data_IF_268522147554
#
_entry.id   IF_268522147554
#
_cell.length_a   1.000
_cell.length_b   1.000
_cell.length_c   1.000
_cell.angle_alpha   90.00
_cell.angle_beta   90.00
_cell.angle_gamma   90.00
#
_symmetry.space_group_name_H-M   'P 1'
#
loop_
_entity.id
_entity.type
_entity.pdbx_description
1 polymer ?
#
# COMPACT_ATOMS: atom_id res chain seq x y z
N UNK A 1 23.87 -28.34 -18.59
CA UNK A 1 23.64 -27.93 -17.24
C UNK A 1 22.20 -26.79 -17.04
N UNK A 2 22.20 -26.32 -18.57
CA UNK A 2 20.69 -25.35 -18.51
C UNK A 2 19.32 -26.49 -18.30
N UNK A 3 19.47 -27.82 -18.85
CA UNK A 3 18.47 -28.30 -18.66
C UNK A 3 18.19 -28.64 -17.13
N UNK A 4 19.34 -29.00 -16.55
CA UNK A 4 19.14 -29.73 -15.10
C UNK A 4 18.69 -28.01 -14.12
N UNK A 5 18.84 -26.98 -14.68
CA UNK A 5 18.34 -25.47 -14.06
C UNK A 5 17.25 -25.68 -14.00
N UNK A 6 16.82 -25.73 -15.86
CA UNK A 6 14.96 -25.29 -15.95
C UNK A 6 14.46 -26.22 -14.91
N UNK A 7 14.84 -27.65 -14.60
CA UNK A 7 14.02 -28.55 -14.36
C UNK A 7 14.10 -28.62 -11.89
N UNK A 8 14.81 -27.61 -12.06
CA UNK A 8 14.86 -27.08 -10.91
C UNK A 8 14.14 -25.61 -10.59
N UNK A 9 14.10 -24.90 -11.51
CA UNK A 9 13.14 -23.55 -11.50
C UNK A 9 11.41 -24.78 -11.46
N UNK A 10 11.30 -25.51 -12.74
CA UNK A 10 10.22 -26.05 -13.19
C UNK A 10 9.47 -26.68 -11.65
N UNK A 11 10.46 -27.38 -10.92
CA UNK A 11 9.76 -28.20 -9.52
C UNK A 11 9.55 -26.73 -8.24
N UNK A 12 10.85 -25.83 -8.29
CA UNK A 12 10.30 -24.52 -7.83
C UNK A 12 8.98 -24.03 -8.03
N UNK A 13 8.39 -23.43 -9.22
CA UNK A 13 7.25 -23.13 -9.52
C UNK A 13 6.47 -23.88 -9.06
N UNK A 14 6.62 -25.30 -9.63
CA UNK A 14 5.12 -26.09 -9.09
C UNK A 14 4.89 -26.07 -7.98
N UNK A 15 5.89 -26.80 -7.09
CA UNK A 15 5.68 -26.38 -4.97
C UNK A 15 5.65 -24.91 -4.45
N UNK A 16 5.75 -24.21 -5.58
CA UNK A 16 5.18 -22.27 -4.86
C UNK A 16 4.07 -22.32 -5.64
N UNK A 17 3.11 -23.19 -6.65
CA UNK A 17 1.64 -22.86 -6.84
C UNK A 17 1.08 -23.79 -5.85
N UNK A 18 1.70 -24.95 -5.18
CA UNK A 18 1.29 -25.71 -4.99
C UNK A 18 1.08 -25.35 -2.86
N UNK A 19 1.73 -24.70 -2.73
CA UNK A 19 0.93 -23.50 -1.84
C UNK A 19 0.26 -22.29 -1.27
N UNK A 20 -0.62 -22.03 -2.54
CA UNK A 20 -1.22 -20.92 -2.54
C UNK A 20 -2.58 -21.24 -1.88
N UNK A 21 -2.60 -20.63 -0.97
CA UNK A 21 -3.52 -20.61 0.05
C UNK A 21 -4.98 -20.01 -0.65
N UNK A 22 -6.13 -20.85 -0.41
CA UNK A 22 -7.19 -20.81 -1.23
C UNK A 22 -8.20 -19.63 -0.60
N UNK A 23 -8.68 -18.70 -1.70
CA UNK A 23 -9.37 -17.29 -1.52
C UNK A 23 -10.09 -17.83 -0.70
N UNK A 24 -10.43 -17.80 0.26
CA UNK A 24 -11.93 -17.85 1.01
C UNK A 24 -12.48 -17.03 1.30
N UNK A 25 -13.72 -16.23 0.76
CA UNK A 25 -14.40 -15.21 1.26
C UNK A 25 -16.37 -15.05 0.84
N UNK A 26 -17.19 -14.82 1.80
CA UNK A 26 -18.26 -15.25 1.12
C UNK A 26 -18.90 -13.78 0.11
N UNK A 27 -18.32 -13.77 -1.08
CA UNK A 27 -18.33 -12.35 -1.90
C UNK A 27 -19.77 -12.09 -1.95
N UNK A 28 -20.06 -11.11 -1.90
CA UNK A 28 -21.78 -10.71 -2.37
C UNK A 28 -21.88 -9.64 -3.66
N UNK A 29 -22.51 -10.30 -5.05
CA UNK A 29 -22.36 -8.96 -5.68
C UNK A 29 -24.03 -8.38 -5.98
N UNK A 30 -24.86 -7.94 -5.39
CA UNK A 30 -26.33 -7.33 -5.49
C UNK A 30 -26.56 -6.28 -6.31
N UNK A 31 -27.50 -7.04 -7.37
CA UNK A 31 -27.93 -5.68 -8.41
C UNK A 31 -26.74 -4.84 -9.17
N UNK A 32 -25.46 -5.49 -9.53
CA UNK A 32 -24.09 -5.28 -9.78
C UNK A 32 -23.53 -5.85 -11.18
N UNK A 33 -23.01 -5.18 -12.12
CA UNK A 33 -22.63 -5.66 -13.15
C UNK A 33 -21.12 -5.78 -13.47
N UNK A 34 -20.38 -6.82 -13.78
CA UNK A 34 -19.11 -6.91 -13.86
C UNK A 34 -18.37 -6.64 -12.61
N UNK A 35 -18.82 -7.23 -11.64
CA UNK A 35 -17.83 -7.64 -10.19
C UNK A 35 -17.27 -8.95 -10.19
N UNK A 36 -15.63 -8.56 -9.83
CA UNK A 36 -14.96 -9.72 -10.03
C UNK A 36 -14.37 -9.28 -8.26
N UNK A 37 -14.38 -10.55 -7.62
CA UNK A 37 -13.98 -10.38 -6.68
C UNK A 37 -13.41 -11.43 -6.00
N UNK A 38 -11.79 -11.64 -5.28
CA UNK A 38 -11.54 -12.79 -4.56
C UNK A 38 -11.18 -12.12 -3.11
N UNK A 39 -11.21 -13.32 -2.10
CA UNK A 39 -10.90 -13.24 -0.76
C UNK A 39 -9.42 -13.01 -0.56
N UNK A 40 -9.10 -13.15 0.71
CA UNK A 40 -7.58 -13.28 1.00
C UNK A 40 -6.77 -14.27 0.15
N UNK A 41 -5.76 -13.92 -0.47
CA UNK A 41 -4.60 -14.79 -0.81
C UNK A 41 -3.17 -14.95 -0.45
N UNK A 42 -2.54 -15.87 -0.50
CA UNK A 42 -1.09 -15.95 0.04
C UNK A 42 -0.24 -17.19 -0.81
N UNK A 43 1.29 -16.90 -0.91
CA UNK A 43 1.78 -18.00 -1.29
C UNK A 43 3.24 -17.97 -0.11
N UNK A 44 3.16 -19.01 0.60
CA UNK A 44 5.22 -19.01 1.20
C UNK A 44 5.86 -19.80 0.32
N UNK A 45 6.25 -19.05 -1.03
CA UNK A 45 7.83 -20.13 -1.52
C UNK A 45 8.82 -20.68 0.05
N UNK A 46 9.63 -21.80 0.05
CA UNK A 46 10.63 -21.71 1.32
C UNK A 46 11.26 -22.57 0.19
N UNK A 47 12.70 -22.37 0.90
CA UNK A 47 14.23 -23.00 0.12
C UNK A 47 14.65 -23.30 1.25
N UNK A 48 15.49 -24.61 1.71
CA UNK A 48 16.45 -24.74 2.63
C UNK A 48 17.42 -25.55 2.21
N UNK A 49 18.74 -26.03 2.84
CA UNK A 49 19.96 -26.79 2.96
C UNK A 49 20.40 -27.04 4.27
N UNK A 50 20.85 -28.52 4.12
CA UNK A 50 21.37 -28.82 6.01
C UNK A 50 22.87 -29.31 5.32
N UNK A 51 24.05 -29.25 5.75
CA UNK A 51 24.87 -29.77 5.74
C UNK A 51 26.65 -29.77 6.30
N UNK A 52 26.65 -31.45 7.37
CA UNK A 52 27.51 -31.11 8.68
C UNK A 52 27.44 -30.27 9.14
N UNK A 53 25.80 -29.98 9.93
CA UNK A 53 25.79 -28.92 11.27
C UNK A 53 25.39 -27.42 10.48
N UNK A 54 26.10 -27.09 9.62
CA UNK A 54 25.43 -26.20 8.55
C UNK A 54 24.08 -25.97 8.15
N UNK A 55 23.38 -24.92 8.29
CA UNK A 55 21.89 -24.69 7.78
C UNK A 55 21.87 -23.38 6.83
N UNK A 56 20.97 -24.10 5.96
CA UNK A 56 20.46 -22.56 5.56
C UNK A 56 19.11 -22.37 5.53
N UNK A 57 18.45 -21.52 5.14
CA UNK A 57 16.86 -21.19 4.95
C UNK A 57 16.64 -20.17 4.67
N UNK A 58 15.76 -19.78 3.49
CA UNK A 58 14.86 -18.74 2.97
C UNK A 58 13.51 -18.81 3.31
N UNK A 59 12.62 -18.22 2.99
CA UNK A 59 11.26 -17.83 2.63
C UNK A 59 10.89 -16.64 2.71
N UNK A 60 9.75 -16.68 1.29
CA UNK A 60 9.08 -15.19 1.21
C UNK A 60 7.51 -14.84 1.29
N UNK A 61 7.57 -15.23 2.70
CA UNK A 61 6.01 -15.10 2.51
C UNK A 61 5.62 -13.84 1.70
N UNK A 62 4.47 -14.08 0.79
CA UNK A 62 3.67 -12.94 0.27
C UNK A 62 1.79 -13.40 0.38
N UNK A 63 1.46 -11.82 0.79
CA UNK A 63 -0.07 -12.11 0.78
C UNK A 63 -0.69 -10.60 0.33
N UNK A 64 -2.29 -10.78 -0.51
CA UNK A 64 -2.93 -9.71 -0.76
C UNK A 64 -4.15 -10.23 0.93
N UNK A 65 -4.09 -9.54 1.73
CA UNK A 65 -4.52 -9.89 3.31
C UNK A 65 -6.49 -9.35 3.03
N UNK A 66 -6.62 -9.32 4.56
CA UNK A 66 -8.00 -8.42 4.88
C UNK A 66 -8.75 -9.48 5.48
N UNK A 67 -9.66 -9.02 6.27
CA UNK A 67 -10.74 -9.70 6.92
C UNK A 67 -12.12 -9.51 6.34
N UNK A 68 -12.84 -10.48 6.63
CA UNK A 68 -14.68 -10.65 5.83
C UNK A 68 -14.70 -10.47 4.74
N UNK A 69 -16.43 -10.25 4.03
CA UNK A 69 -16.85 -10.25 3.16
C UNK A 69 -16.01 -9.10 2.19
N UNK A 70 -16.04 -8.89 0.26
CA UNK A 70 -15.97 -7.67 -0.50
C UNK A 70 -17.54 -8.18 -1.02
N UNK A 71 -18.01 -6.83 -0.72
CA UNK A 71 -19.36 -6.77 -1.36
C UNK A 71 -19.30 -5.71 -2.29
N UNK A 72 -20.55 -5.68 -3.11
CA UNK A 72 -20.77 -4.83 -4.74
C UNK A 72 -22.39 -4.73 -4.95
N UNK A 73 -23.00 -3.46 -4.75
CA UNK A 73 -24.11 -3.14 -4.07
C UNK A 73 -24.44 -2.52 -5.28
N UNK A 74 -25.37 -2.69 -6.37
CA UNK A 74 -25.73 -1.33 -7.68
C UNK A 74 -24.61 -0.69 -8.18
N UNK A 75 -23.44 -1.53 -8.12
CA UNK A 75 -21.95 -1.09 -8.71
C UNK A 75 -22.15 -1.90 -10.52
N UNK A 76 -21.18 -1.08 -10.81
CA UNK A 76 -20.68 -1.00 -12.48
C UNK A 76 -19.40 -1.67 -12.62
N UNK A 77 -18.98 -2.58 -12.45
CA UNK A 77 -16.89 -2.87 -12.49
C UNK A 77 -16.33 -2.77 -11.45
N UNK A 78 -16.98 -3.42 -10.49
CA UNK A 78 -16.26 -3.71 -9.13
C UNK A 78 -15.03 -4.74 -9.07
N UNK A 79 -14.28 -4.30 -8.80
CA UNK A 79 -12.94 -5.04 -8.59
C UNK A 79 -12.54 -5.15 -7.22
N UNK A 80 -12.87 -6.51 -6.85
CA UNK A 80 -11.96 -6.19 -5.30
C UNK A 80 -11.56 -7.50 -4.65
N UNK A 81 -10.27 -7.58 -4.38
CA UNK A 81 -9.24 -8.03 -3.87
C UNK A 81 -9.01 -8.35 -2.42
N UNK A 82 -9.15 -9.39 -1.62
CA UNK A 82 -8.46 -9.29 -0.09
C UNK A 82 -10.09 -9.46 0.51
N UNK A 83 -9.97 -9.30 2.01
CA UNK A 83 -11.55 -9.33 2.66
C UNK A 83 -11.43 -7.88 2.78
N UNK A 84 -12.85 -7.95 3.09
CA UNK A 84 -13.22 -6.16 3.79
C UNK A 84 -13.61 -5.06 2.81
N UNK A 85 -14.02 -5.55 1.52
CA UNK A 85 -14.00 -4.39 0.20
C UNK A 85 -15.55 -3.95 0.18
N UNK A 86 -15.56 -2.83 0.32
CA UNK A 86 -17.20 -2.47 -0.61
C UNK A 86 -17.45 -1.35 -1.24
N UNK A 87 -18.24 -1.70 -2.73
CA UNK A 87 -18.81 -1.08 -3.31
C UNK A 87 -20.26 -0.67 -3.55
N UNK A 88 -20.70 0.22 -3.42
CA UNK A 88 -21.97 0.58 -3.26
C UNK A 88 -22.60 1.82 -4.39
N UNK A 89 -23.72 1.73 -5.40
CA UNK A 89 -23.74 2.62 -6.23
C UNK A 89 -22.98 2.77 -7.13
N UNK A 90 -21.21 2.50 -6.92
CA UNK A 90 -20.13 3.17 -7.46
C UNK A 90 -19.79 2.47 -9.44
N UNK A 91 -19.24 3.09 -10.20
CA UNK A 91 -18.72 2.67 -11.51
C UNK A 91 -17.11 2.46 -11.60
N UNK A 92 -16.82 1.62 -12.24
CA UNK A 92 -15.14 1.41 -12.14
C UNK A 92 -14.39 1.34 -10.82
N UNK A 93 -14.98 1.20 -9.67
CA UNK A 93 -13.79 0.51 -8.52
C UNK A 93 -13.09 -0.32 -8.40
N UNK A 94 -11.81 0.13 -8.23
CA UNK A 94 -11.02 -1.05 -7.72
C UNK A 94 -10.11 -1.12 -6.41
N UNK A 95 -10.39 -2.32 -5.59
CA UNK A 95 -10.25 -2.33 -3.98
C UNK A 95 -9.32 -3.39 -3.71
N UNK A 96 -8.06 -3.03 -3.37
CA UNK A 96 -7.41 -4.38 -2.72
C UNK A 96 -6.92 -4.29 -0.94
N UNK A 97 -7.49 -4.87 -0.19
CA UNK A 97 -6.64 -4.35 1.10
C UNK A 97 -5.37 -4.70 1.33
N UNK A 98 -4.49 -4.94 2.17
CA UNK A 98 -3.75 -4.88 2.88
C UNK A 98 -2.96 -5.76 1.70
N UNK A 99 -1.56 -5.49 1.40
CA UNK A 99 -0.81 -6.36 0.48
C UNK A 99 0.69 -6.33 1.47
N UNK A 100 1.42 -7.58 1.94
CA UNK A 100 2.21 -8.33 2.63
C UNK A 100 3.37 -9.25 2.19
N UNK A 101 4.64 -8.70 2.57
CA UNK A 101 5.38 -9.63 2.03
C UNK A 101 6.67 -9.82 3.30
N UNK A 102 6.74 -11.03 3.92
CA UNK A 102 7.87 -10.84 4.84
C UNK A 102 8.99 -11.95 4.73
N UNK A 103 9.61 -11.89 3.35
CA UNK A 103 11.07 -12.07 3.00
C UNK A 103 11.87 -12.32 4.52
N UNK A 104 12.19 -13.62 4.53
CA UNK A 104 13.24 -13.99 5.41
C UNK A 104 14.37 -15.17 4.89
N UNK A 105 15.49 -14.77 5.39
CA UNK A 105 16.53 -16.04 5.26
C UNK A 105 17.73 -16.41 6.74
N UNK A 106 17.43 -17.66 7.00
CA UNK A 106 18.59 -17.71 8.29
C UNK A 106 19.52 -18.83 7.46
N UNK A 107 20.69 -18.45 8.34
CA UNK A 107 21.38 -19.64 8.33
C UNK A 107 22.31 -19.97 9.76
N UNK A 108 23.25 -21.51 10.00
CA UNK A 108 23.80 -21.35 10.99
C UNK A 108 24.95 -22.27 10.81
N UNK A 109 25.76 -22.27 11.73
CA UNK A 109 26.78 -23.61 11.84
C UNK A 109 27.63 -23.45 13.41
N UNK A 110 27.45 -24.68 13.23
CA UNK A 110 28.26 -24.67 15.27
C UNK A 110 28.03 -23.84 16.08
N UNK A 111 26.90 -23.38 16.21
CA UNK A 111 26.49 -22.96 17.51
C UNK A 111 26.39 -20.82 17.19
N UNK A 112 26.57 -20.98 15.69
CA UNK A 112 26.75 -19.73 15.00
C UNK A 112 25.55 -19.42 14.58
N UNK A 113 24.38 -18.28 14.31
CA UNK A 113 23.12 -18.03 13.92
C UNK A 113 23.09 -16.62 13.31
N UNK A 114 22.92 -16.92 11.55
CA UNK A 114 22.82 -15.42 11.45
C UNK A 114 21.41 -15.48 10.87
N UNK A 115 19.92 -14.10 10.52
CA UNK A 115 19.10 -14.21 10.38
C UNK A 115 18.75 -12.75 9.41
N UNK A 116 18.35 -12.68 8.48
CA UNK A 116 18.18 -11.39 7.99
C UNK A 116 16.22 -11.48 7.52
N UNK A 117 15.44 -10.53 7.62
CA UNK A 117 14.53 -10.46 7.60
C UNK A 117 13.80 -8.86 7.04
N UNK A 118 13.13 -8.86 5.95
CA UNK A 118 12.71 -7.47 5.05
C UNK A 118 11.34 -7.42 5.37
N UNK A 119 10.49 -7.83 5.94
CA UNK A 119 8.75 -7.45 5.96
C UNK A 119 8.61 -6.02 5.34
N UNK A 120 7.61 -6.18 4.14
CA UNK A 120 7.12 -4.89 3.73
C UNK A 120 5.46 -5.10 3.70
N UNK A 121 4.84 -4.21 3.83
CA UNK A 121 3.47 -4.33 3.82
C UNK A 121 2.65 -2.94 3.21
N UNK A 122 1.97 -2.68 2.12
CA UNK A 122 0.99 -1.68 2.10
C UNK A 122 -0.17 -1.66 2.20
N UNK A 123 -0.55 -0.82 3.34
CA UNK A 123 -1.40 -0.21 4.09
C UNK A 123 -1.41 -1.14 5.54
N UNK A 124 -2.70 -0.65 6.44
CA UNK A 124 -3.01 -1.54 7.78
C UNK A 124 -4.22 -2.46 7.56
N UNK A 125 -4.96 -3.31 8.45
CA UNK A 125 -5.96 -3.14 9.31
C UNK A 125 -7.28 -2.50 8.25
N UNK A 126 -8.33 -3.16 7.97
CA UNK A 126 -9.36 -2.13 8.00
C UNK A 126 -10.03 -2.29 6.62
N UNK A 127 -11.62 -1.88 6.26
CA UNK A 127 -12.11 -1.65 5.18
C UNK A 127 -11.68 -0.82 4.25
N UNK A 128 -11.99 -1.09 2.80
CA UNK A 128 -11.73 -0.42 1.69
C UNK A 128 -13.61 0.02 1.72
N UNK A 129 -13.74 1.22 1.32
CA UNK A 129 -15.33 1.81 0.76
C UNK A 129 -15.13 2.67 -0.34
N UNK A 130 -16.02 2.08 -1.48
CA UNK A 130 -16.73 3.37 -2.52
C UNK A 130 -18.16 3.18 -2.25
N UNK A 131 -18.56 4.54 -2.49
CA UNK A 131 -19.64 4.83 -2.68
C UNK A 131 -20.51 5.92 -3.37
N UNK A 132 -20.88 5.66 -4.45
CA UNK A 132 -21.54 6.51 -5.03
C UNK A 132 -20.09 7.03 -5.74
N UNK A 133 -19.35 6.65 -6.04
CA UNK A 133 -18.10 6.67 -6.82
C UNK A 133 -18.26 6.31 -8.24
N UNK A 134 -17.07 7.27 -9.08
CA UNK A 134 -16.54 6.79 -10.14
C UNK A 134 -14.92 6.93 -10.53
N UNK A 135 -14.44 5.66 -10.91
CA UNK A 135 -13.14 5.81 -10.89
C UNK A 135 -11.98 5.80 -10.07
N UNK A 136 -12.75 4.78 -8.84
CA UNK A 136 -11.89 5.09 -7.04
C UNK A 136 -10.86 3.91 -7.56
N UNK A 137 -9.63 4.18 -6.97
CA UNK A 137 -9.09 2.77 -6.94
C UNK A 137 -7.84 2.77 -5.00
N UNK A 138 -8.26 2.00 -4.78
CA UNK A 138 -7.87 2.12 -2.99
C UNK A 138 -7.15 1.06 -2.88
N UNK A 139 -6.26 0.93 -2.13
CA UNK A 139 -5.06 0.14 -1.87
C UNK A 139 -4.87 -0.13 -0.39
N UNK A 140 -4.59 -0.67 0.16
CA UNK A 140 -4.25 -0.77 1.86
C UNK A 140 -5.07 -0.73 2.91
N UNK A 141 -6.34 -0.82 2.90
CA UNK A 141 -7.34 -1.00 3.99
C UNK A 141 -7.79 0.08 4.76
N UNK A 142 -8.82 0.46 4.98
CA UNK A 142 -9.20 1.89 5.76
C UNK A 142 -9.77 3.09 5.48
N UNK A 143 -9.23 2.52 3.31
CA UNK A 143 -10.13 3.97 2.81
C UNK A 143 -11.52 4.25 2.16
N UNK A 144 -11.49 5.24 2.00
CA UNK A 144 -13.20 5.76 2.10
C UNK A 144 -12.95 6.70 0.71
N UNK A 145 -14.01 6.65 0.03
CA UNK A 145 -14.40 7.52 -1.49
C UNK A 145 -15.88 7.53 -1.56
N UNK A 146 -16.58 8.81 -1.16
CA UNK A 146 -17.98 8.82 -1.19
C UNK A 146 -18.22 9.49 -2.39
N UNK A 147 -18.99 9.53 -3.50
CA UNK A 147 -19.50 10.64 -4.00
C UNK A 147 -18.31 11.43 -5.03
N UNK A 148 -17.19 10.61 -5.18
CA UNK A 148 -15.95 10.96 -5.50
C UNK A 148 -15.64 10.50 -7.00
N UNK A 149 -15.24 11.29 -7.85
CA UNK A 149 -14.69 11.13 -9.22
C UNK A 149 -13.09 10.54 -9.44
N UNK A 150 -12.49 9.74 -9.81
CA UNK A 150 -11.48 9.43 -10.01
C UNK A 150 -10.03 9.75 -9.13
N UNK A 151 -10.76 9.20 -7.83
CA UNK A 151 -9.60 8.94 -6.51
C UNK A 151 -8.45 7.63 -6.34
N UNK A 152 -7.74 7.60 -6.17
CA UNK A 152 -6.27 7.27 -5.94
C UNK A 152 -6.04 6.84 -4.54
N UNK A 153 -6.29 6.31 -3.74
CA UNK A 153 -5.77 5.77 -1.89
C UNK A 153 -4.91 4.65 -1.78
N UNK A 154 -4.16 4.94 -1.39
CA UNK A 154 -2.96 3.56 -0.84
C UNK A 154 -3.03 4.20 0.64
N UNK A 155 -3.34 2.84 1.31
CA UNK A 155 -2.28 2.84 2.72
C UNK A 155 -1.03 3.17 2.95
N UNK A 156 -0.53 2.95 4.12
CA UNK A 156 1.03 3.34 4.42
C UNK A 156 1.56 2.33 3.75
N UNK A 157 2.56 2.38 3.37
CA UNK A 157 4.03 1.62 2.99
C UNK A 157 4.61 1.24 4.29
N UNK A 158 4.96 0.41 4.71
CA UNK A 158 6.08 0.04 5.47
C UNK A 158 6.44 -1.01 5.64
N UNK A 159 8.24 -0.49 5.41
CA UNK A 159 9.33 -1.92 5.56
C UNK A 159 9.92 -1.50 6.63
N UNK A 160 10.04 -3.12 7.35
CA UNK A 160 11.32 -2.94 8.63
C UNK A 160 11.99 -4.19 8.20
N UNK A 161 13.24 -3.62 7.23
CA UNK A 161 14.70 -4.62 6.93
C UNK A 161 15.27 -4.38 8.43
N UNK A 162 15.39 -5.67 9.13
CA UNK A 162 16.22 -6.27 9.92
C UNK A 162 17.14 -7.67 9.95
N UNK A 163 18.22 -7.68 10.04
CA UNK A 163 19.58 -8.53 10.29
C UNK A 163 20.23 -8.62 11.53
N UNK A 164 20.02 -10.03 11.82
CA UNK A 164 21.14 -10.33 13.28
C UNK A 164 21.79 -11.60 12.82
N UNK A 165 22.92 -11.20 13.89
CA UNK A 165 24.31 -12.25 14.17
C UNK A 165 23.86 -12.89 15.46
N UNK A 166 24.19 -13.71 15.57
CA UNK A 166 24.59 -14.20 17.28
C UNK A 166 25.70 -15.29 17.24
N UNK A 167 26.54 -15.55 18.35
CA UNK A 167 27.53 -16.09 18.50
C UNK A 167 27.50 -16.89 19.76
N UNK A 168 28.41 -17.77 20.29
CA UNK A 168 27.92 -17.86 21.88
C UNK A 168 28.37 -16.83 22.96
N UNK A 169 27.15 -15.92 23.09
CA UNK A 169 27.25 -14.90 24.77
C UNK A 169 27.55 -13.83 23.56
N UNK A 170 27.37 -13.21 22.42
CA UNK A 170 26.66 -12.01 22.10
C UNK A 170 26.35 -12.09 20.41
N UNK A 171 25.54 -11.00 20.55
CA UNK A 171 24.49 -10.70 19.72
C UNK A 171 23.90 -9.77 19.11
N UNK A 172 24.20 -9.65 17.33
CA UNK A 172 24.12 -8.25 17.02
C UNK A 172 22.94 -8.24 16.25
N UNK A 173 22.47 -6.83 15.82
CA UNK A 173 21.07 -6.60 15.38
C UNK A 173 21.60 -5.41 14.61
N UNK A 174 20.85 -5.03 13.40
CA UNK A 174 20.64 -3.97 13.28
C UNK A 174 19.18 -4.21 12.59
N UNK A 175 18.48 -3.16 12.57
CA UNK A 175 17.25 -2.91 11.74
C UNK A 175 17.27 -1.66 11.01
N UNK A 176 16.76 -1.24 9.94
CA UNK A 176 16.11 -0.09 9.12
C UNK A 176 14.95 -0.13 8.44
N UNK A 177 13.66 0.13 9.88
CA UNK A 177 12.37 0.30 9.29
C UNK A 177 12.57 1.62 9.06
N UNK A 178 11.65 1.55 7.69
CA UNK A 178 11.15 2.86 6.83
C UNK A 178 9.59 2.94 6.54
N UNK A 179 8.85 3.64 7.10
CA UNK A 179 7.12 3.57 6.69
C UNK A 179 5.92 4.99 7.46
N UNK A 180 5.19 4.60 6.46
CA UNK A 180 4.03 6.02 6.74
C UNK A 180 3.06 6.18 7.83
N UNK A 181 3.23 6.68 9.10
CA UNK A 181 2.35 6.77 9.60
C UNK A 181 0.54 6.93 9.78
N UNK A 182 -0.08 6.29 10.57
CA UNK A 182 -1.67 6.92 9.95
C UNK A 182 -2.36 5.31 8.95
N UNK A 183 -3.76 4.95 9.45
CA UNK A 183 -4.54 4.95 8.64
C UNK A 183 -5.55 5.18 8.23
N UNK A 184 -5.85 4.23 7.14
CA UNK A 184 -7.51 4.97 6.11
C UNK A 184 -6.49 6.37 5.77
N UNK A 185 -7.81 6.27 4.19
CA UNK A 185 -7.81 8.02 3.73
C UNK A 185 -9.48 7.88 3.10
N UNK A 186 -9.54 9.14 3.81
CA UNK A 186 -11.15 9.64 3.10
C UNK A 186 -10.85 10.55 2.21
N UNK A 187 -11.79 10.79 1.00
CA UNK A 187 -12.05 11.40 -0.15
C UNK A 187 -13.67 11.50 -0.63
N UNK A 188 -14.45 12.82 -0.07
CA UNK A 188 -15.58 12.69 -0.73
C UNK A 188 -15.60 14.18 -1.48
N UNK A 189 -17.14 13.62 -2.39
CA UNK A 189 -17.09 14.73 -3.64
C UNK A 189 -15.95 15.33 -4.68
N UNK A 190 -15.31 14.56 -4.48
CA UNK A 190 -14.01 14.46 -5.38
C UNK A 190 -14.07 14.59 -6.51
N UNK A 191 -13.19 15.38 -7.56
CA UNK A 191 -13.07 15.00 -8.80
C UNK A 191 -11.01 15.12 -9.11
N UNK A 192 -10.80 13.64 -8.89
CA UNK A 192 -9.48 13.59 -8.02
C UNK A 192 -8.74 13.88 -7.32
N UNK A 193 -8.55 12.84 -6.68
CA UNK A 193 -7.40 12.75 -5.44
C UNK A 193 -6.55 11.55 -5.11
N UNK A 194 -5.19 12.21 -4.88
CA UNK A 194 -3.97 10.90 -5.03
C UNK A 194 -3.63 11.58 -3.01
N UNK A 195 -3.63 10.11 -2.63
CA UNK A 195 -3.71 9.80 -1.18
C UNK A 195 -2.32 8.74 -1.10
N UNK A 196 -1.44 8.93 -0.20
CA UNK A 196 -0.46 7.53 0.04
C UNK A 196 -0.19 8.15 1.76
N UNK A 197 -0.09 6.83 2.17
CA UNK A 197 0.20 7.09 3.77
C UNK A 197 -1.43 6.72 4.67
N UNK A 198 -1.68 7.09 5.58
CA UNK A 198 -2.87 7.26 6.49
C UNK A 198 -2.74 8.23 6.68
N UNK A 199 -4.41 8.52 7.49
CA UNK A 199 -4.60 9.91 7.79
C UNK A 199 -5.20 10.93 6.84
N UNK A 200 -5.77 10.79 5.74
CA UNK A 200 -5.36 11.94 5.07
C UNK A 200 -6.85 12.14 4.65
N UNK A 201 -7.70 13.30 4.36
CA UNK A 201 -8.92 14.01 4.18
C UNK A 201 -8.83 14.73 3.54
N UNK A 202 -9.65 15.01 2.45
CA UNK A 202 -9.95 15.91 1.19
C UNK A 202 -11.54 15.75 1.40
N UNK A 203 -12.15 17.25 1.44
CA UNK A 203 -13.63 16.92 0.72
C UNK A 203 -13.40 18.26 -0.37
N UNK A 204 -13.79 18.13 -1.46
CA UNK A 204 -14.70 18.75 -2.62
C UNK A 204 -13.35 19.63 -3.51
N UNK A 205 -12.63 18.42 -3.95
CA UNK A 205 -11.34 18.78 -4.77
C UNK A 205 -11.21 18.40 -5.78
N UNK A 206 -10.39 18.92 -7.10
CA UNK A 206 -10.00 18.53 -8.48
C UNK A 206 -9.07 18.55 -8.45
N UNK A 207 -8.42 17.83 -8.05
CA UNK A 207 -6.63 17.57 -8.20
C UNK A 207 -5.95 18.16 -6.94
N UNK A 208 -5.47 16.75 -5.44
CA UNK A 208 -4.96 16.99 -4.77
C UNK A 208 -3.92 15.39 -4.70
N UNK A 209 -2.57 15.89 -3.89
CA UNK A 209 -1.99 15.04 -3.43
C UNK A 209 -1.82 15.27 -2.43
N UNK A 210 -1.89 14.43 -1.04
CA UNK A 210 -1.27 14.25 0.01
C UNK A 210 -0.77 12.97 0.40
N UNK A 211 0.35 13.02 1.32
CA UNK A 211 1.05 11.78 1.75
C UNK A 211 0.97 11.87 3.77
N UNK A 212 1.03 11.18 4.13
CA UNK A 212 0.60 11.27 5.75
C UNK A 212 2.65 11.28 5.89
N UNK A 213 2.70 11.33 6.92
CA UNK A 213 4.17 11.40 8.13
C UNK A 213 4.78 10.06 7.82
N UNK A 214 6.36 10.59 7.11
CA UNK A 214 7.06 8.96 6.91
C UNK A 214 8.45 8.99 8.06
N UNK A 215 8.04 8.02 8.48
CA UNK A 215 9.52 8.01 9.24
C UNK A 215 10.46 6.71 9.03
N UNK A 216 11.89 6.74 9.19
CA UNK A 216 12.94 6.55 8.99
C UNK A 216 13.77 6.22 9.92
N UNK A 217 14.46 5.05 10.60
CA UNK A 217 15.35 4.70 11.18
C UNK A 217 16.34 3.73 11.49
N UNK A 218 17.36 4.09 11.81
CA UNK A 218 18.30 2.94 11.87
C UNK A 218 18.15 2.60 13.04
N UNK A 219 18.42 1.44 13.42
CA UNK A 219 18.87 1.06 15.48
C UNK A 219 20.41 -0.49 14.64
N UNK A 220 21.53 -0.06 15.51
CA UNK A 220 22.01 -1.39 15.24
C UNK A 220 22.74 -1.69 17.11
N UNK A 221 22.63 -2.90 17.36
CA UNK A 221 23.36 -2.90 18.47
C UNK A 221 24.22 -4.58 18.55
N UNK A 222 24.94 -4.32 19.47
CA UNK A 222 26.18 -5.27 19.82
C UNK A 222 25.71 -5.69 21.09
N UNK A 223 25.46 -6.44 21.77
CA UNK A 223 25.39 -7.21 23.45
C UNK A 223 24.50 -6.07 24.07
N UNK A 224 24.94 -5.25 25.48
CA UNK A 224 23.65 -4.12 25.89
C UNK A 224 24.23 -2.95 24.99
N UNK A 225 24.74 -2.61 23.92
CA UNK A 225 25.19 -1.07 23.31
C UNK A 225 23.86 -1.49 22.30
N UNK A 226 23.52 0.11 22.18
CA UNK A 226 22.50 -0.27 21.35
C UNK A 226 22.02 1.68 20.72
N UNK A 227 22.21 2.01 19.27
CA UNK A 227 22.82 3.37 18.95
C UNK A 227 21.14 3.02 17.67
N UNK A 228 20.29 4.30 17.88
CA UNK A 228 19.24 4.15 17.39
C UNK A 228 19.99 6.17 16.27
N UNK A 229 18.90 5.91 15.24
CA UNK A 229 19.22 7.22 14.01
C UNK A 229 17.63 7.16 13.57
N UNK A 230 16.69 7.88 14.30
CA UNK A 230 15.60 7.77 13.89
C UNK A 230 15.35 8.93 12.87
N UNK A 231 14.75 9.16 11.86
CA UNK A 231 14.68 10.71 11.06
C UNK A 231 13.02 10.30 10.79
N UNK A 232 12.18 11.31 10.69
CA UNK A 232 10.86 11.38 10.65
C UNK A 232 10.64 12.92 9.80
N UNK A 233 9.49 12.66 8.54
CA UNK A 233 9.42 14.04 7.43
C UNK A 233 8.00 14.06 8.09
N UNK A 234 7.58 14.66 8.61
CA UNK A 234 6.01 14.98 8.81
C UNK A 234 6.13 15.13 10.31
N UNK A 235 5.10 15.99 11.22
CA UNK A 235 4.62 15.72 12.98
C UNK A 235 3.77 14.53 13.15
N UNK A 236 3.56 14.13 13.66
CA UNK A 236 2.23 13.26 13.82
C UNK A 236 1.27 13.85 14.04
N UNK A 237 0.15 13.48 13.06
CA UNK A 237 -0.78 14.14 12.70
C UNK A 237 -1.50 13.70 11.36
N UNK A 238 -2.95 13.96 10.82
CA UNK A 238 -3.54 14.14 9.63
C UNK A 238 -3.40 14.97 8.75
N UNK A 239 -3.68 15.40 7.68
CA UNK A 239 -3.51 16.27 6.59
C UNK A 239 -5.18 16.28 5.97
N UNK A 240 -5.72 17.00 6.29
CA UNK A 240 -6.83 17.96 6.12
C UNK A 240 -6.66 19.28 5.07
N UNK A 241 -7.70 18.63 3.63
CA UNK A 241 -8.29 20.03 3.04
C UNK A 241 -9.41 19.89 2.76
N UNK A 242 -10.11 20.97 2.68
CA UNK A 242 -11.58 21.64 2.63
C UNK A 242 -11.29 22.53 1.36
N UNK A 243 -12.78 22.40 0.24
CA UNK A 243 -13.07 23.23 -1.11
C UNK A 243 -11.82 23.26 -2.32
N UNK A 244 -11.00 22.34 -2.29
CA UNK A 244 -9.52 22.17 -3.32
C UNK A 244 -9.64 22.42 -4.79
N UNK A 245 -8.56 22.73 -5.80
CA UNK A 245 -8.44 22.70 -7.00
C UNK A 245 -6.66 22.66 -7.33
N UNK A 246 -6.13 21.91 -6.14
CA UNK A 246 -4.70 21.84 -6.18
C UNK A 246 -3.45 21.88 -5.04
N UNK A 247 -4.08 21.09 -3.88
CA UNK A 247 -3.12 20.98 -3.02
C UNK A 247 -2.12 19.93 -2.60
N UNK A 248 -1.57 20.59 -2.09
CA UNK A 248 -0.26 19.29 -2.21
C UNK A 248 0.74 19.23 -0.73
N UNK A 249 0.16 18.02 0.28
CA UNK A 249 0.42 18.07 1.77
C UNK A 249 1.25 16.98 2.09
N UNK A 250 2.65 17.44 2.56
CA UNK A 250 3.58 16.36 2.69
C UNK A 250 4.05 16.44 4.16
N UNK A 251 3.79 15.09 4.61
CA UNK A 251 4.58 14.85 6.35
C UNK A 251 2.37 15.54 6.94
N UNK A 252 2.62 14.55 8.29
CA UNK A 252 1.21 15.16 8.88
C UNK A 252 1.19 16.12 9.68
N UNK A 253 -0.10 16.41 10.31
CA UNK A 253 -0.37 17.99 10.85
C UNK A 253 -0.52 18.77 10.25
N UNK A 254 -1.28 18.79 8.69
CA UNK A 254 -1.09 20.02 7.90
C UNK A 254 -2.86 19.91 7.28
N UNK A 255 -3.31 21.09 7.34
CA UNK A 255 -4.83 21.73 7.37
C UNK A 255 -4.97 23.07 6.18
N UNK A 256 -5.93 22.61 5.29
CA UNK A 256 -6.23 23.35 3.98
C UNK A 256 -7.70 24.25 4.16
N UNK A 257 -7.80 24.28 4.85
CA UNK A 257 -9.56 24.62 4.70
C UNK A 257 -10.01 25.99 3.95
N UNK A 258 -10.57 25.81 2.73
CA UNK A 258 -11.13 26.67 1.50
C UNK A 258 -9.95 26.99 0.56
N UNK A 259 -9.53 25.71 0.13
CA UNK A 259 -8.17 25.74 -1.14
C UNK A 259 -8.39 25.86 -2.28
N UNK A 260 -7.41 26.34 -3.10
CA UNK A 260 -6.91 26.04 -4.38
C UNK A 260 -5.13 26.40 -4.73
N UNK A 261 -4.44 25.27 -4.25
CA UNK A 261 -3.03 25.86 -5.06
C UNK A 261 -1.88 25.54 -3.61
N UNK A 262 -2.22 25.13 -2.63
CA UNK A 262 -1.72 25.12 -1.12
C UNK A 262 -0.45 24.34 -0.90
N UNK A 263 0.68 24.64 -1.33
CA UNK A 263 2.18 22.85 -0.29
C UNK A 263 2.12 23.05 0.60
N UNK A 264 2.38 22.15 1.89
CA UNK A 264 2.59 22.40 2.60
C UNK A 264 3.35 21.15 3.71
N UNK A 265 4.62 20.91 3.96
CA UNK A 265 5.33 20.36 4.64
C UNK A 265 5.11 20.33 6.28
N UNK A 266 4.88 18.96 6.82
CA UNK A 266 5.18 19.53 8.08
C UNK A 266 6.40 19.27 8.68
N UNK A 267 6.76 19.47 9.83
CA UNK A 267 8.00 19.33 10.31
C UNK A 267 9.39 18.07 10.27
N UNK A 268 10.37 18.47 9.89
CA UNK A 268 11.52 17.08 9.83
C UNK A 268 11.98 17.23 11.27
N UNK A 269 12.46 16.05 11.50
CA UNK A 269 12.93 15.67 12.94
C UNK A 269 14.02 14.68 13.00
N UNK A 270 14.74 14.34 13.43
CA UNK A 270 15.33 13.08 13.99
C UNK A 270 16.26 13.40 15.14
N UNK A 271 16.15 12.43 16.01
CA UNK A 271 16.77 12.37 17.33
C UNK A 271 17.69 11.10 17.73
N UNK A 272 19.15 11.12 17.16
CA UNK A 272 19.73 10.00 17.47
C UNK A 272 20.04 9.66 18.72
N UNK A 273 20.09 8.34 19.29
CA UNK A 273 20.48 7.93 20.74
C UNK A 273 21.40 6.52 20.70
N UNK A 274 22.11 6.50 22.03
CA UNK A 274 22.78 6.15 22.04
C UNK A 274 22.51 5.31 23.60
N UNK A 275 22.00 4.44 23.59
CA UNK A 275 21.81 3.53 25.21
C UNK A 275 23.20 2.02 25.03
N UNK A 276 23.89 2.21 26.54
CA UNK A 276 24.69 1.23 27.06
C UNK A 276 23.98 0.78 28.10
N UNK A 277 23.88 -0.86 28.08
CA UNK A 277 23.96 -1.40 29.61
C UNK A 277 24.91 -1.08 30.71
N UNK A 278 24.91 -0.97 32.05
CA UNK A 278 25.49 -1.04 32.83
C UNK A 278 26.43 -2.41 32.56
N UNK A 279 27.65 -1.96 32.19
CA UNK A 279 28.96 -2.84 32.56
C UNK A 279 29.72 -2.35 34.10
N UNK A 280 29.87 -2.49 34.92
CA UNK A 280 30.49 -2.67 36.18
C UNK A 280 31.79 -2.36 35.77
N UNK A 281 32.70 -1.29 35.71
CA UNK A 281 34.17 -0.17 36.00
C UNK A 281 34.10 0.62 35.45
N UNK A 282 34.41 1.90 35.90
CA UNK A 282 35.07 3.31 35.63
C UNK A 282 34.20 4.26 34.46
N UNK A 283 34.25 5.00 35.59
CA UNK A 283 33.85 6.52 35.60
C UNK A 283 33.70 6.83 33.85
N UNK A 284 33.16 6.77 33.13
CA UNK A 284 33.53 8.17 32.21
C UNK A 284 31.96 8.79 31.99
N UNK A 285 32.27 9.86 32.34
CA UNK A 285 30.79 11.20 32.45
C UNK A 285 30.82 11.50 30.66
N UNK A 286 29.94 11.05 30.03
CA UNK A 286 29.56 11.77 28.48
C UNK A 286 28.44 12.40 28.72
N UNK A 287 28.39 13.71 29.15
CA UNK A 287 27.61 14.43 29.14
C UNK A 287 26.71 14.32 27.22
N UNK A 288 25.77 13.80 27.13
CA UNK A 288 25.00 14.23 26.05
C UNK A 288 24.01 15.34 26.06
N UNK A 289 24.33 16.74 25.63
CA UNK A 289 23.57 17.92 26.21
C UNK A 289 22.19 17.64 24.50
N UNK A 290 21.16 17.53 24.86
CA UNK A 290 20.24 17.40 23.45
C UNK A 290 20.30 18.71 22.99
N UNK A 291 20.37 18.78 22.13
CA UNK A 291 20.51 19.62 20.59
C UNK A 291 18.70 20.17 21.03
N UNK A 292 18.13 20.81 21.41
CA UNK A 292 17.05 21.23 21.51
C UNK A 292 17.00 22.04 19.89
N UNK A 293 16.51 21.31 18.85
CA UNK A 293 16.36 22.26 17.37
C UNK A 293 14.53 22.77 18.10
N UNK A 294 15.18 23.83 18.74
CA UNK A 294 13.64 24.56 18.63
C UNK A 294 13.44 24.86 17.16
N UNK A 295 12.50 24.70 16.62
CA UNK A 295 12.17 25.15 15.00
C UNK A 295 11.33 25.49 15.80
N UNK A 296 11.26 26.91 15.77
CA UNK A 296 10.73 28.64 15.75
C UNK A 296 9.31 28.41 14.93
N UNK A 297 7.84 28.18 14.86
CA UNK A 297 7.32 27.83 14.09
C UNK A 297 7.43 29.89 13.44
N UNK A 298 7.22 29.85 11.92
CA UNK A 298 7.39 31.09 11.52
C UNK A 298 5.63 31.67 11.85
N UNK A 299 5.79 32.67 12.83
CA UNK A 299 5.10 33.76 12.99
C UNK A 299 4.20 34.10 11.96
N UNK A 300 3.28 33.69 10.97
CA UNK A 300 2.15 34.54 9.87
C UNK A 300 1.88 35.53 10.44
N UNK A 301 2.81 36.91 10.34
CA UNK A 301 2.45 37.99 10.84
C UNK A 301 1.22 38.35 9.36
N UNK A 302 -0.06 38.51 9.25
CA UNK A 302 -1.20 38.84 8.80
C UNK A 302 -2.66 38.10 8.80
N UNK A 303 -3.01 38.50 10.02
CA UNK A 303 -4.00 38.15 10.46
C UNK A 303 -5.07 39.34 9.65
N UNK A 304 -6.08 38.59 8.83
CA UNK A 304 -7.19 39.65 8.69
C UNK A 304 -7.97 40.11 9.41
N UNK A 305 -8.16 41.00 9.65
CA UNK A 305 -8.94 41.91 10.38
C UNK A 305 -10.58 41.33 10.51
N UNK A 306 -11.22 40.93 11.59
CA UNK A 306 -12.70 40.74 11.41
C UNK A 306 -13.56 41.76 11.23
N UNK A 307 -13.37 42.54 10.08
CA UNK A 307 -14.17 43.90 9.81
C UNK A 307 -14.86 43.93 8.20
N UNK A 308 -16.51 43.93 8.81
CA UNK A 308 -17.29 44.21 7.42
C UNK A 308 -17.54 43.72 6.73
N UNK A 309 -18.56 42.66 6.67
CA UNK A 309 -19.30 41.97 5.29
C UNK A 309 -20.28 43.35 5.05
N UNK A 310 -20.37 44.35 4.44
CA UNK A 310 -21.27 44.79 3.43
C UNK A 310 -21.95 43.96 2.57
N UNK A 311 -23.24 43.93 2.73
CA UNK A 311 -24.07 43.28 2.06
C UNK A 311 -24.30 44.32 0.91
N UNK A 312 -24.84 44.10 -0.54
CA UNK A 312 -25.03 44.79 -1.67
C UNK A 312 -24.50 44.74 -2.42
N UNK A 313 -24.46 43.60 -3.33
CA UNK A 313 -24.12 43.46 -5.11
C UNK A 313 -25.68 42.97 -5.74
N UNK A 314 -26.04 43.77 -6.49
CA UNK A 314 -27.51 43.17 -7.06
C UNK A 314 -27.31 42.26 -7.94
N UNK A 315 -28.21 41.16 -7.95
CA UNK A 315 -27.85 40.09 -9.40
C UNK A 315 -27.45 40.48 -10.55
N UNK A 316 -26.67 40.56 -11.53
CA UNK A 316 -26.51 40.42 -12.58
C UNK A 316 -27.22 39.72 -13.24
N UNK A 317 -27.99 39.68 -14.03
CA UNK A 317 -28.67 38.60 -14.80
C UNK A 317 -27.95 38.65 -16.45
N UNK A 318 -26.76 37.77 -16.66
CA UNK A 318 -26.31 36.95 -17.68
C UNK A 318 -24.98 36.39 -17.38
N UNK A 319 -25.44 35.10 -17.22
CA UNK A 319 -24.64 34.43 -17.21
C UNK A 319 -25.06 33.16 -18.36
N UNK A 320 -23.84 33.48 -19.85
CA UNK A 320 -24.46 32.45 -20.48
C UNK A 320 -24.07 30.85 -20.21
N UNK A 321 -25.08 29.93 -20.13
CA UNK A 321 -24.92 28.74 -19.77
C UNK A 321 -24.16 28.05 -20.55
N UNK A 322 -22.62 27.84 -19.75
CA UNK A 322 -21.48 26.68 -20.33
C UNK A 322 -22.74 25.40 -19.99
N UNK A 323 -22.77 24.99 -21.58
CA UNK A 323 -23.52 23.73 -22.04
C UNK A 323 -24.45 23.30 -23.21
N UNK A 324 -24.54 24.53 -23.54
CA UNK A 324 -25.04 24.98 -25.15
C UNK A 324 -24.34 24.17 -26.30
N UNK A 325 -24.26 23.11 -26.39
CA UNK A 325 -24.43 22.07 -27.62
C UNK A 325 -23.16 22.12 -28.48
N UNK A 326 -22.65 20.89 -28.44
CA UNK A 326 -21.99 20.29 -29.55
C UNK A 326 -22.91 18.84 -29.48
N UNK A 327 -24.02 18.55 -29.94
CA UNK A 327 -24.35 17.73 -30.30
C UNK A 327 -23.84 16.79 -31.49
N UNK A 328 -23.09 15.32 -31.43
CA UNK A 328 -22.48 15.18 -32.40
C UNK A 328 -23.78 14.46 -33.47
N UNK A 329 -23.45 15.18 -34.24
CA UNK A 329 -24.38 14.37 -35.95
C UNK A 329 -24.51 12.68 -35.72
N UNK A 330 -24.47 12.27 -35.92
CA UNK A 330 -25.20 10.74 -35.80
C UNK A 330 -24.72 10.29 -37.65
N UNK A 331 -23.01 9.48 -36.76
CA UNK A 331 -22.57 8.65 -38.20
C UNK A 331 -22.73 7.05 -37.34
N UNK A 332 -22.87 6.05 -37.63
CA UNK A 332 -22.85 4.75 -36.86
C UNK A 332 -21.61 4.48 -36.48
N UNK A 333 -21.08 4.72 -35.36
CA UNK A 333 -19.96 3.87 -34.56
C UNK A 333 -20.28 2.10 -34.79
N UNK A 334 -19.08 2.32 -36.06
CA UNK A 334 -18.25 0.78 -35.90
C UNK A 334 -18.08 0.51 -34.87
N UNK A 335 -19.20 -0.62 -33.89
CA UNK A 335 -18.33 -1.61 -32.82
C UNK A 335 -17.25 -1.60 -32.61
N UNK A 336 -16.24 -1.67 -32.01
CA UNK A 336 -14.34 -1.86 -32.54
C UNK A 336 -14.41 -2.81 -32.46
N UNK A 337 -13.51 -3.81 -33.09
CA UNK A 337 -13.82 -5.47 -33.64
C UNK A 337 -12.71 -5.57 -32.20
N UNK A 338 -13.06 -6.29 -31.72
CA UNK A 338 -12.18 -7.15 -30.34
C UNK A 338 -11.40 -7.61 -30.67
N UNK A 339 -9.77 -7.26 -30.96
CA UNK A 339 -9.03 -7.85 -30.99
C UNK A 339 -8.77 -9.13 -31.36
N UNK A 340 -9.52 -9.92 -31.07
CA UNK A 340 -9.45 -11.07 -31.14
C UNK A 340 -10.79 -11.53 -31.35
N UNK A 341 -11.33 -12.01 -32.82
CA UNK A 341 -12.46 -12.33 -33.80
C UNK A 341 -11.67 -13.95 -33.90
N UNK A 342 -12.52 -15.02 -33.68
CA UNK A 342 -12.66 -16.33 -34.73
C UNK A 342 -11.00 -16.85 -34.69
N UNK A 343 -9.73 -16.85 -34.80
CA UNK A 343 -8.79 -17.75 -35.66
C UNK A 343 -8.06 -17.43 -33.88
N UNK A 344 -7.96 -16.27 -33.98
CA UNK A 344 -6.93 -15.91 -32.38
C UNK A 344 -7.59 -16.14 -31.05
N UNK A 345 -8.75 -16.39 -30.86
CA UNK A 345 -9.29 -16.89 -29.66
C UNK A 345 -9.10 -18.84 -29.48
N UNK A 346 -9.39 -19.33 -30.78
CA UNK A 346 -9.02 -20.87 -30.80
C UNK A 346 -7.96 -20.75 -30.67
N UNK A 347 -6.95 -20.46 -31.42
CA UNK A 347 -5.74 -20.54 -31.24
C UNK A 347 -5.11 -20.61 -29.42
N UNK A 348 -5.39 -19.49 -28.79
CA UNK A 348 -5.07 -19.18 -27.36
C UNK A 348 -6.27 -20.39 -26.43
N UNK A 349 -7.21 -21.14 -26.98
CA UNK A 349 -7.91 -22.26 -26.60
C UNK A 349 -7.38 -23.46 -26.81
N UNK A 350 -7.21 -23.91 -27.82
CA UNK A 350 -6.10 -25.36 -28.62
C UNK A 350 -4.53 -24.70 -27.45
N UNK A 351 -4.11 -23.89 -27.47
CA UNK A 351 -2.78 -23.60 -26.95
C UNK A 351 -2.75 -23.92 -25.17
N UNK A 352 -4.28 -23.78 -24.72
CA UNK A 352 -4.77 -23.86 -23.41
C UNK A 352 -4.78 -25.66 -22.87
N UNK A 353 -5.65 -25.86 -23.93
CA UNK A 353 -6.10 -27.56 -23.88
C UNK A 353 -4.73 -28.35 -24.64
N UNK A 354 -3.54 -27.91 -25.00
CA UNK A 354 -2.43 -28.53 -25.32
C UNK A 354 -1.57 -28.65 -23.76
N UNK A 355 -1.67 -27.52 -23.08
CA UNK A 355 -1.09 -27.52 -21.68
C UNK A 355 -1.38 -28.30 -20.66
N UNK A 356 -2.78 -27.95 -20.60
CA UNK A 356 -3.51 -29.16 -19.40
C UNK A 356 -2.92 -30.45 -20.04
N UNK A 357 -3.23 -31.08 -21.48
CA UNK A 357 -3.24 -32.05 -21.85
C UNK A 357 -1.68 -32.40 -21.29
N UNK A 358 -0.73 -31.85 -21.70
CA UNK A 358 1.13 -32.01 -21.32
C UNK A 358 0.99 -32.35 -19.94
N UNK A 359 0.37 -31.33 -19.05
CA UNK A 359 0.42 -31.25 -17.43
C UNK A 359 0.01 -33.03 -17.05
N UNK A 360 -1.50 -33.18 -17.75
CA UNK A 360 -2.03 -34.64 -17.42
C UNK A 360 -1.23 -35.96 -17.59
N UNK A 361 -0.16 -35.76 -18.80
CA UNK A 361 0.33 -36.82 -19.39
C UNK A 361 1.80 -36.43 -18.31
N UNK A 362 2.51 -35.77 -18.06
CA UNK A 362 3.31 -35.78 -17.24
C UNK A 362 3.20 -36.57 -15.44
N UNK A 363 1.97 -35.76 -15.51
CA UNK A 363 1.59 -36.63 -13.88
C UNK A 363 1.23 -37.86 -13.81
N UNK A 364 0.70 -38.64 -15.02
CA UNK A 364 0.20 -40.07 -15.27
C UNK A 364 1.46 -41.11 -15.28
N UNK A 365 2.69 -40.37 -15.85
CA UNK A 365 4.03 -41.24 -16.10
C UNK A 365 4.74 -41.23 -14.81
N UNK A 366 4.59 -40.26 -13.38
CA UNK A 366 5.08 -39.69 -12.67
C UNK A 366 4.03 -41.00 -11.47
N UNK A 367 3.03 -41.66 -11.32
CA UNK A 367 2.30 -42.08 -10.87
C UNK A 367 2.99 -43.69 -11.34
N UNK A 368 3.82 -43.92 -12.60
CA UNK A 368 3.47 -45.69 -12.88
C UNK A 368 5.48 -45.96 -12.91
N UNK A 369 5.98 -45.11 -11.76
CA UNK A 369 7.06 -45.60 -11.67
C UNK A 369 7.51 -45.30 -9.82
N UNK A 370 6.96 -46.18 -9.16
CA UNK A 370 6.07 -46.15 -7.94
C UNK A 370 6.03 -47.94 -7.99
#
# INVERSE_FOLDING_TARGET
MRARCLLVIAAVVALTLGTAQAALADNNATGSVGAVQTGPVGVTPTAGTSQAGATAAASVPVAVGGSGNNTATNSVGAVQAGGGNTSNGSTGSAQVSSVSASPSASGGASGSNASAGVPVTVGGGGTNTASSSTGGVQIGGGNSATGSSGVLQSGSPQASPAAGASIVGEAVSASAPVGGTGSGNSAADSVGAAQVGGSNTVTRSFLEAQSGAATAGTTAGAGDTTTSAPVTVGGGGANSATDSIGAGQVGGGNTATGSVGTVQSGPVGGTPSLASGPTAMGTATAASTPATSASTPASATGAPLPGTRTSEGAPRPNRNTFGATKTPTSGPQKLGQLPFTGLGLLLIVLLGLILVATGLTTRTRTRLSV
#
